data_IF_277600423752
#
_entry.id   IF_277600423752
#
_cell.length_a   1.000
_cell.length_b   1.000
_cell.length_c   1.000
_cell.angle_alpha   90.00
_cell.angle_beta   90.00
_cell.angle_gamma   90.00
#
_symmetry.space_group_name_H-M   'P 1'
#
loop_
_entity.id
_entity.type
_entity.pdbx_description
1 polymer ?
#
# COMPACT_ATOMS: atom_id res chain seq x y z
N UNK A 1 -21.13 -8.77 -11.82
CA UNK A 1 -22.33 -8.09 -11.71
C UNK A 1 -22.05 -6.49 -12.13
N UNK A 2 -22.61 -6.15 -12.79
CA UNK A 2 -22.40 -4.84 -13.84
C UNK A 2 -22.93 -3.57 -12.79
N UNK A 3 -22.47 -2.78 -12.67
CA UNK A 3 -22.97 -1.90 -11.90
C UNK A 3 -23.21 -0.24 -12.94
N UNK A 4 -22.97 -0.54 -13.81
CA UNK A 4 -23.57 0.70 -14.72
C UNK A 4 -24.31 0.89 -15.31
N UNK A 5 -25.19 2.13 -15.56
CA UNK A 5 -27.09 2.45 -16.16
C UNK A 5 -27.30 1.97 -17.31
N UNK A 6 -26.18 1.75 -18.37
CA UNK A 6 -26.26 1.13 -19.56
C UNK A 6 -25.22 -0.13 -19.66
N UNK A 7 -25.38 -1.35 -20.62
CA UNK A 7 -24.29 -2.06 -20.70
C UNK A 7 -23.40 -1.68 -21.50
N UNK A 8 -22.17 -1.83 -21.49
CA UNK A 8 -21.04 -1.87 -22.25
C UNK A 8 -20.96 -2.04 -23.45
N UNK A 9 -20.71 -1.67 -24.79
CA UNK A 9 -20.71 -1.45 -26.18
C UNK A 9 -19.81 -2.57 -26.54
N UNK A 10 -18.57 -2.67 -25.48
CA UNK A 10 -18.01 -4.54 -25.88
C UNK A 10 -17.69 -5.15 -24.32
N UNK A 11 -17.24 -6.38 -24.28
CA UNK A 11 -16.47 -6.73 -23.35
C UNK A 11 -15.32 -6.64 -22.65
N UNK A 12 -15.43 -5.89 -21.15
CA UNK A 12 -14.33 -5.88 -20.43
C UNK A 12 -13.18 -6.70 -20.52
N UNK A 13 -11.80 -5.76 -20.97
CA UNK A 13 -10.37 -6.48 -21.50
C UNK A 13 -10.34 -7.91 -20.54
N UNK A 14 -10.64 -7.60 -18.95
CA UNK A 14 -9.87 -8.29 -17.86
C UNK A 14 -11.27 -9.53 -17.82
N UNK A 15 -12.11 -9.08 -18.20
CA UNK A 15 -13.19 -10.34 -18.52
C UNK A 15 -13.50 -11.02 -19.43
N UNK A 16 -12.95 -10.62 -20.44
CA UNK A 16 -12.62 -11.30 -21.84
C UNK A 16 -11.46 -12.19 -21.12
N UNK A 17 -10.40 -11.67 -21.31
CA UNK A 17 -9.61 -12.58 -21.12
C UNK A 17 -9.48 -13.53 -20.10
N UNK A 18 -10.23 -13.16 -19.02
CA UNK A 18 -10.69 -14.26 -18.13
C UNK A 18 -11.23 -15.71 -18.76
N UNK A 19 -12.66 -15.07 -19.47
CA UNK A 19 -13.32 -16.03 -20.50
C UNK A 19 -12.31 -16.96 -21.08
N UNK A 20 -11.51 -16.47 -21.58
CA UNK A 20 -10.46 -16.73 -23.34
C UNK A 20 -9.56 -17.88 -22.27
N UNK A 21 -9.08 -17.78 -20.45
CA UNK A 21 -7.75 -18.49 -20.17
C UNK A 21 -9.17 -19.71 -19.74
N UNK A 22 -10.32 -19.64 -18.97
CA UNK A 22 -11.06 -20.55 -18.85
C UNK A 22 -11.17 -21.18 -20.46
N UNK A 23 -11.18 -21.13 -21.91
CA UNK A 23 -11.54 -21.84 -22.68
C UNK A 23 -9.91 -22.23 -23.44
N UNK A 24 -8.98 -21.41 -23.19
CA UNK A 24 -7.27 -22.23 -22.69
C UNK A 24 -7.41 -23.27 -22.22
N UNK A 25 -7.80 -23.67 -20.55
CA UNK A 25 -8.24 -24.37 -19.97
C UNK A 25 -8.69 -25.58 -20.67
N UNK A 26 -10.28 -25.62 -21.09
CA UNK A 26 -10.86 -26.65 -21.84
C UNK A 26 -10.59 -27.33 -22.91
N UNK A 27 -9.37 -26.35 -23.48
CA UNK A 27 -8.83 -26.45 -25.19
C UNK A 27 -7.58 -27.80 -24.44
N UNK A 28 -7.02 -27.40 -23.52
CA UNK A 28 -5.75 -28.36 -23.08
C UNK A 28 -6.30 -29.27 -22.59
N UNK A 29 -7.52 -29.59 -21.58
CA UNK A 29 -8.13 -30.58 -20.50
C UNK A 29 -9.14 -31.25 -21.34
N UNK A 30 -9.69 -31.04 -22.58
CA UNK A 30 -10.64 -31.89 -23.34
C UNK A 30 -10.39 -32.38 -24.39
N UNK A 31 -8.92 -31.81 -25.15
CA UNK A 31 -8.20 -31.90 -26.72
C UNK A 31 -9.60 -31.10 -27.12
N UNK A 32 -9.67 -30.23 -27.40
CA UNK A 32 -10.73 -29.47 -27.93
C UNK A 32 -9.79 -28.37 -29.00
N UNK A 33 -10.62 -28.42 -29.99
CA UNK A 33 -9.73 -27.79 -31.40
C UNK A 33 -10.24 -26.17 -31.22
N UNK A 34 -11.53 -26.03 -30.79
CA UNK A 34 -12.02 -24.56 -30.24
C UNK A 34 -13.15 -24.90 -29.28
N UNK A 35 -13.20 -23.52 -28.61
CA UNK A 35 -14.35 -23.12 -28.20
C UNK A 35 -15.06 -22.15 -28.10
N UNK A 36 -16.41 -21.51 -27.47
CA UNK A 36 -17.08 -20.71 -28.12
C UNK A 36 -17.14 -20.28 -26.72
N UNK A 37 -16.58 -19.49 -26.37
CA UNK A 37 -16.36 -18.35 -25.23
C UNK A 37 -17.99 -16.69 -24.66
N UNK A 38 -18.15 -16.99 -23.55
CA UNK A 38 -19.43 -15.73 -23.68
C UNK A 38 -19.33 -14.72 -23.00
N UNK A 39 -19.01 -13.99 -22.73
CA UNK A 39 -18.92 -12.82 -21.71
C UNK A 39 -20.53 -12.28 -21.49
N UNK A 40 -20.82 -12.34 -20.39
CA UNK A 40 -22.48 -12.12 -20.19
C UNK A 40 -23.15 -10.85 -19.14
N UNK A 41 -22.95 -9.70 -18.72
CA UNK A 41 -23.33 -8.74 -18.12
C UNK A 41 -24.98 -9.43 -17.53
N UNK A 42 -24.88 -9.51 -16.32
CA UNK A 42 -26.02 -8.85 -16.01
C UNK A 42 -26.24 -8.11 -14.65
N UNK A 43 -27.43 -7.59 -14.78
CA UNK A 43 -28.16 -7.23 -13.20
C UNK A 43 -28.75 -8.13 -12.16
N UNK A 44 -28.35 -6.80 -10.87
CA UNK A 44 -28.54 -7.55 -9.77
C UNK A 44 -29.85 -8.51 -10.13
N UNK A 45 -30.43 -8.40 -10.68
CA UNK A 45 -32.16 -9.29 -11.06
C UNK A 45 -32.00 -9.99 -11.75
N UNK A 46 -30.69 -10.31 -12.40
CA UNK A 46 -30.86 -11.31 -12.94
C UNK A 46 -30.93 -11.14 -15.06
N UNK A 47 -31.47 -10.07 -15.14
CA UNK A 47 -32.36 -9.47 -16.34
C UNK A 47 -30.47 -9.19 -17.33
N UNK A 48 -30.16 -9.98 -18.45
CA UNK A 48 -29.46 -9.59 -19.24
C UNK A 48 -29.38 -8.28 -20.26
N UNK A 49 -28.38 -7.40 -19.80
CA UNK A 49 -27.84 -6.76 -20.62
C UNK A 49 -27.06 -6.20 -21.67
N UNK A 50 -25.83 -7.00 -21.84
CA UNK A 50 -25.11 -7.64 -22.80
C UNK A 50 -24.55 -9.02 -22.83
N UNK A 51 -24.47 -9.83 -24.28
CA UNK A 51 -23.97 -10.56 -24.54
C UNK A 51 -22.68 -10.77 -25.90
N UNK A 52 -22.13 -11.31 -25.23
CA UNK A 52 -20.71 -11.06 -26.11
C UNK A 52 -19.85 -12.98 -26.42
N UNK A 53 -20.46 -13.08 -27.57
CA UNK A 53 -20.04 -14.47 -27.65
C UNK A 53 -18.83 -14.20 -28.43
N UNK A 54 -17.69 -15.08 -28.34
CA UNK A 54 -17.16 -15.56 -29.39
C UNK A 54 -16.10 -16.77 -29.60
N UNK A 55 -16.04 -16.80 -30.64
CA UNK A 55 -15.41 -18.66 -30.84
C UNK A 55 -13.77 -17.92 -31.01
N UNK A 56 -12.76 -19.01 -30.38
CA UNK A 56 -11.81 -19.14 -30.69
C UNK A 56 -11.45 -20.53 -30.61
N UNK A 57 -10.35 -20.63 -31.62
CA UNK A 57 -9.40 -21.89 -31.95
C UNK A 57 -8.57 -22.20 -30.83
N UNK A 58 -7.81 -23.21 -30.30
CA UNK A 58 -7.18 -23.64 -29.18
C UNK A 58 -5.66 -22.96 -28.92
N UNK A 59 -5.86 -22.55 -30.61
CA UNK A 59 -4.23 -21.84 -30.65
C UNK A 59 -4.46 -20.39 -30.69
N UNK A 60 -5.45 -19.42 -30.86
CA UNK A 60 -5.67 -18.31 -30.52
C UNK A 60 -6.19 -18.33 -29.35
N UNK A 61 -6.86 -19.63 -28.31
CA UNK A 61 -6.84 -19.46 -26.99
C UNK A 61 -5.62 -19.48 -25.99
N UNK A 62 -4.40 -20.79 -27.00
CA UNK A 62 -3.35 -20.20 -26.57
C UNK A 62 -2.27 -19.69 -26.16
N UNK A 63 -2.31 -18.68 -27.64
CA UNK A 63 -1.61 -17.39 -27.61
C UNK A 63 -1.91 -15.92 -26.46
N UNK A 64 -3.27 -15.77 -26.73
CA UNK A 64 -3.85 -14.90 -25.55
C UNK A 64 -3.19 -15.30 -24.24
N UNK A 65 -3.48 -16.51 -23.79
CA UNK A 65 -3.59 -16.98 -22.30
C UNK A 65 -1.91 -16.69 -22.48
N UNK A 66 -1.04 -17.00 -22.96
CA UNK A 66 0.29 -16.95 -23.32
C UNK A 66 1.34 -15.43 -22.65
N UNK A 67 0.16 -14.57 -23.33
CA UNK A 67 0.36 -13.02 -23.44
C UNK A 67 0.29 -12.72 -21.82
N UNK A 68 -0.60 -13.35 -21.36
CA UNK A 68 -0.91 -13.09 -19.77
C UNK A 68 0.30 -13.54 -18.95
N UNK A 69 0.41 -14.83 -19.31
CA UNK A 69 0.98 -15.78 -18.32
C UNK A 69 2.76 -15.42 -18.07
N UNK A 70 3.13 -15.05 -19.71
CA UNK A 70 4.66 -14.93 -20.46
C UNK A 70 5.10 -13.63 -19.02
N UNK A 71 4.57 -12.54 -19.49
CA UNK A 71 5.13 -11.28 -18.37
C UNK A 71 5.25 -11.86 -16.60
N UNK A 72 4.32 -12.35 -16.13
CA UNK A 72 3.50 -13.05 -15.20
C UNK A 72 4.77 -13.93 -14.54
N UNK A 73 5.48 -14.99 -15.41
CA UNK A 73 6.27 -15.89 -15.77
C UNK A 73 7.75 -15.19 -15.62
N UNK A 74 8.07 -13.95 -16.08
CA UNK A 74 9.14 -12.97 -16.29
C UNK A 74 9.38 -12.74 -14.84
N UNK A 75 7.97 -12.04 -14.09
CA UNK A 75 8.03 -10.97 -12.76
C UNK A 75 8.74 -11.70 -11.39
N UNK A 76 7.87 -13.57 -11.93
CA UNK A 76 8.29 -14.23 -10.78
C UNK A 76 9.76 -15.05 -10.67
N UNK A 77 10.58 -15.14 -11.81
CA UNK A 77 11.83 -15.41 -12.18
C UNK A 77 12.62 -14.27 -11.86
N UNK A 78 12.35 -13.22 -11.85
CA UNK A 78 13.60 -11.67 -12.00
C UNK A 78 13.36 -11.77 -9.89
N UNK A 79 11.87 -11.99 -9.27
CA UNK A 79 11.83 -11.76 -8.20
C UNK A 79 12.48 -12.61 -7.32
N UNK A 80 12.92 -14.34 -7.80
CA UNK A 80 13.22 -15.39 -7.19
C UNK A 80 14.85 -15.10 -7.62
N UNK A 81 15.49 -14.56 -8.45
CA UNK A 81 16.68 -14.59 -8.96
C UNK A 81 17.37 -13.78 -8.21
N UNK A 82 16.45 -12.50 -7.75
CA UNK A 82 17.00 -11.44 -6.88
C UNK A 82 16.49 -11.63 -5.34
N UNK A 83 16.07 -12.69 -4.61
CA UNK A 83 16.04 -13.24 -3.65
C UNK A 83 17.50 -14.14 -3.38
N UNK A 84 17.73 -15.01 -4.20
CA UNK A 84 18.91 -15.71 -4.19
C UNK A 84 19.78 -15.07 -4.22
N UNK A 85 20.20 -13.73 -5.13
CA UNK A 85 21.07 -13.07 -4.86
C UNK A 85 21.33 -12.00 -3.60
N UNK A 86 20.23 -11.78 -2.73
CA UNK A 86 20.16 -10.83 -1.53
C UNK A 86 20.46 -12.20 -0.16
N UNK A 87 19.89 -13.30 -0.43
CA UNK A 87 19.76 -14.03 0.33
C UNK A 87 21.82 -14.23 1.25
N UNK A 88 22.00 -14.52 -0.73
CA UNK A 88 23.49 -14.45 -0.70
C UNK A 88 24.13 -13.48 -0.05
N UNK A 89 24.17 -12.43 0.22
CA UNK A 89 24.61 -10.82 0.10
C UNK A 89 24.31 -10.67 1.56
N UNK A 90 23.07 -10.83 2.06
CA UNK A 90 22.91 -11.12 3.55
C UNK A 90 23.18 -11.60 4.11
N UNK A 91 23.82 -13.20 3.71
CA UNK A 91 24.51 -14.38 4.58
C UNK A 91 25.63 -13.73 4.61
N UNK A 92 26.37 -12.89 3.65
CA UNK A 92 27.93 -12.42 4.07
C UNK A 92 28.11 -11.18 5.01
N UNK A 93 26.37 -10.92 5.07
CA UNK A 93 26.57 -9.38 5.84
C UNK A 93 27.09 -9.18 7.18
N UNK A 94 27.70 -8.01 7.61
CA UNK A 94 28.85 -8.09 8.66
C UNK A 94 27.83 -6.62 9.52
N UNK A 95 28.25 -6.40 10.75
CA UNK A 95 27.88 -5.21 11.41
C UNK A 95 28.52 -4.44 10.67
N UNK A 96 27.91 -3.14 10.63
CA UNK A 96 28.41 -2.20 9.78
C UNK A 96 29.44 -0.92 10.80
N UNK A 97 30.33 -1.53 11.56
CA UNK A 97 30.91 -0.96 12.84
C UNK A 97 31.93 -1.96 13.24
N UNK A 98 33.43 -1.43 13.97
CA UNK A 98 34.14 -2.18 13.86
C UNK A 98 33.94 -2.41 15.26
N UNK A 99 33.09 -2.05 16.22
CA UNK A 99 32.86 -2.60 17.38
C UNK A 99 30.88 -2.02 17.80
N UNK A 100 30.76 -3.12 18.76
CA UNK A 100 29.40 -2.95 19.12
C UNK A 100 29.24 -1.55 20.32
N UNK A 101 28.60 -0.61 20.36
CA UNK A 101 27.84 0.13 21.50
C UNK A 101 27.78 -0.88 22.55
N UNK A 102 28.04 -0.25 23.63
CA UNK A 102 27.23 -0.91 25.31
C UNK A 102 25.44 -1.01 24.56
N UNK A 103 24.91 -2.01 24.98
CA UNK A 103 23.88 -2.69 24.83
C UNK A 103 23.73 -2.72 23.05
N UNK A 104 24.30 -2.66 22.35
CA UNK A 104 23.79 -2.61 21.07
C UNK A 104 23.98 -4.38 20.43
N UNK A 105 24.90 -5.32 21.02
CA UNK A 105 24.92 -6.52 20.57
C UNK A 105 23.56 -7.42 21.10
N UNK A 106 23.48 -6.88 22.58
CA UNK A 106 22.16 -7.77 23.15
C UNK A 106 20.78 -7.29 22.30
N UNK A 107 20.74 -5.99 22.16
CA UNK A 107 19.70 -5.75 21.11
C UNK A 107 19.77 -6.89 20.00
N UNK A 108 20.54 -6.74 18.80
CA UNK A 108 20.45 -7.32 17.75
C UNK A 108 20.70 -8.68 17.43
N UNK A 109 20.90 -9.63 19.47
CA UNK A 109 20.66 -10.99 19.54
C UNK A 109 18.97 -11.05 19.47
N UNK A 110 18.88 -10.24 20.67
CA UNK A 110 16.99 -10.11 21.12
C UNK A 110 16.12 -9.98 20.10
N UNK A 111 16.27 -8.78 18.86
CA UNK A 111 15.83 -8.81 17.50
C UNK A 111 15.54 -10.25 16.76
N UNK A 112 16.85 -10.44 16.47
CA UNK A 112 16.71 -11.70 16.03
C UNK A 112 15.52 -12.96 16.37
N UNK A 113 16.04 -13.02 17.74
CA UNK A 113 15.51 -13.85 18.52
C UNK A 113 13.83 -14.10 18.61
N UNK A 114 13.58 -12.77 18.33
CA UNK A 114 11.84 -12.47 18.36
C UNK A 114 11.61 -12.98 17.21
N UNK A 115 12.10 -12.56 16.15
CA UNK A 115 12.04 -12.73 14.52
C UNK A 115 11.76 -14.15 14.67
N UNK A 116 12.90 -14.55 15.16
CA UNK A 116 13.31 -16.38 14.56
C UNK A 116 11.94 -17.16 15.66
N UNK A 117 11.58 -16.65 16.97
CA UNK A 117 10.69 -17.59 17.55
C UNK A 117 9.14 -16.95 17.50
N UNK A 118 8.81 -15.41 16.59
CA UNK A 118 8.08 -14.56 15.94
C UNK A 118 7.15 -14.38 17.25
N UNK A 119 8.23 -13.81 18.18
CA UNK A 119 7.44 -13.01 19.16
C UNK A 119 7.25 -11.55 18.93
N UNK A 120 6.62 -11.12 19.86
CA UNK A 120 6.97 -9.48 19.91
C UNK A 120 8.07 -9.27 21.33
N UNK A 121 8.77 -8.29 20.71
CA UNK A 121 10.18 -7.78 21.29
C UNK A 121 9.47 -6.25 21.79
N UNK A 122 9.67 -5.95 22.85
CA UNK A 122 9.79 -4.41 23.96
C UNK A 122 11.32 -3.73 23.66
N UNK A 123 11.57 -3.45 23.44
CA UNK A 123 13.28 -3.14 24.05
C UNK A 123 13.30 -1.24 24.20
N UNK A 124 13.82 -1.01 25.31
CA UNK A 124 14.23 0.13 25.15
C UNK A 124 15.71 0.35 25.62
N UNK A 125 16.39 1.48 24.58
CA UNK A 125 17.43 1.99 24.41
C UNK A 125 17.44 3.54 24.57
N UNK A 126 18.89 4.31 25.15
CA UNK A 126 18.62 5.44 25.01
C UNK A 126 19.11 6.20 24.00
N UNK A 127 18.75 7.31 23.49
CA UNK A 127 19.04 7.82 22.38
C UNK A 127 20.09 8.09 22.02
N UNK A 128 20.99 7.91 20.52
CA UNK A 128 22.55 8.22 19.97
C UNK A 128 23.23 6.89 20.51
N UNK A 129 22.20 5.68 21.07
CA UNK A 129 23.29 4.65 20.81
C UNK A 129 23.08 3.53 19.66
N UNK A 130 22.66 3.82 18.71
CA UNK A 130 22.63 3.45 17.21
C UNK A 130 21.35 2.30 17.01
N UNK A 131 20.31 2.53 17.58
CA UNK A 131 19.18 1.45 17.83
C UNK A 131 18.75 0.94 16.12
N UNK A 132 18.85 1.93 15.22
CA UNK A 132 18.75 1.53 14.04
C UNK A 132 19.15 0.55 13.71
N UNK A 133 20.78 0.66 13.60
CA UNK A 133 21.70 -0.47 13.18
C UNK A 133 21.47 -1.92 14.01
N UNK A 134 21.44 -1.52 15.31
CA UNK A 134 21.01 -3.14 16.23
C UNK A 134 19.71 -3.80 15.68
N UNK A 135 18.80 -3.16 14.89
CA UNK A 135 17.90 -3.56 15.12
C UNK A 135 17.27 -4.02 13.14
N UNK A 136 17.64 -3.11 12.32
CA UNK A 136 17.91 -3.29 10.83
C UNK A 136 18.85 -5.01 10.75
N UNK A 137 20.63 -4.44 11.33
CA UNK A 137 21.74 -5.77 10.85
C UNK A 137 20.45 -7.15 11.24
N UNK A 138 20.06 -7.16 12.42
CA UNK A 138 19.71 -8.36 12.63
C UNK A 138 18.58 -8.72 11.65
N UNK A 139 17.69 -7.46 11.73
CA UNK A 139 16.53 -8.14 10.73
C UNK A 139 16.80 -8.59 9.40
N UNK A 140 17.69 -8.20 8.99
CA UNK A 140 18.06 -8.19 7.30
C UNK A 140 18.69 -9.64 7.62
N UNK A 141 19.18 -10.43 8.27
CA UNK A 141 19.89 -11.42 8.55
C UNK A 141 18.52 -12.44 8.68
N UNK A 142 17.91 -12.30 9.14
CA UNK A 142 16.74 -12.93 9.37
C UNK A 142 15.57 -13.35 8.22
N UNK A 143 15.93 -12.04 7.02
CA UNK A 143 15.84 -11.89 6.11
C UNK A 143 16.04 -12.77 4.96
N UNK A 144 17.42 -13.00 5.26
CA UNK A 144 18.09 -13.67 4.21
C UNK A 144 18.13 -14.96 5.02
N UNK A 145 18.17 -15.53 5.75
CA UNK A 145 17.78 -16.63 6.45
C UNK A 145 16.09 -17.29 6.09
N UNK A 146 15.08 -16.60 5.49
CA UNK A 146 14.24 -16.89 4.86
C UNK A 146 13.30 -17.01 6.20
N UNK A 147 12.98 -15.92 7.63
CA UNK A 147 12.73 -15.80 8.71
C UNK A 147 11.78 -15.17 8.65
N UNK A 148 11.50 -14.30 7.83
CA UNK A 148 10.76 -13.53 7.38
C UNK A 148 10.69 -13.40 6.12
N UNK A 149 9.34 -12.52 5.32
CA UNK A 149 9.45 -12.19 4.20
C UNK A 149 10.01 -10.78 3.91
N UNK A 150 9.45 -9.90 4.25
CA UNK A 150 9.45 -8.79 4.26
C UNK A 150 10.09 -7.70 5.68
N UNK A 151 10.54 -6.89 5.52
CA UNK A 151 10.80 -6.16 6.82
C UNK A 151 10.19 -4.10 6.54
N UNK A 152 9.65 -4.17 7.60
CA UNK A 152 8.75 -2.75 7.70
C UNK A 152 9.35 -1.76 8.71
N UNK A 153 10.65 -0.90 8.36
CA UNK A 153 10.77 0.22 9.63
C UNK A 153 9.79 1.61 9.26
N UNK A 154 8.89 1.39 10.56
CA UNK A 154 8.27 2.25 10.50
C UNK A 154 8.58 3.69 11.96
N UNK A 155 8.41 4.20 11.30
CA UNK A 155 8.59 5.50 12.03
C UNK A 155 7.57 7.11 12.05
N UNK A 156 7.55 7.43 13.79
CA UNK A 156 5.95 8.12 14.11
C UNK A 156 6.57 9.55 13.30
N UNK A 157 7.87 10.07 12.33
CA UNK A 157 7.65 11.23 11.58
C UNK A 157 9.08 10.99 10.52
N UNK A 158 8.48 11.86 9.78
CA UNK A 158 9.56 11.92 8.45
C UNK A 158 10.92 12.33 8.74
N UNK A 159 11.60 13.31 9.95
CA UNK A 159 12.46 13.63 10.26
C UNK A 159 13.41 12.06 11.44
N UNK A 160 12.38 11.38 11.81
CA UNK A 160 13.10 10.15 12.28
C UNK A 160 13.47 9.04 11.66
N UNK A 161 13.12 9.25 10.25
CA UNK A 161 13.43 8.20 9.21
C UNK A 161 14.79 8.46 9.13
N UNK A 162 15.77 9.21 9.12
CA UNK A 162 17.28 9.74 8.58
C UNK A 162 18.12 8.28 9.35
N UNK A 163 17.84 8.12 10.27
CA UNK A 163 18.52 7.02 11.03
C UNK A 163 18.42 6.32 10.53
N UNK A 164 16.84 5.53 10.02
CA UNK A 164 17.10 3.97 9.43
C UNK A 164 17.60 4.35 8.07
N UNK A 165 17.92 5.18 7.22
CA UNK A 165 18.51 5.50 6.57
C UNK A 165 19.83 5.44 5.99
N UNK A 166 20.11 6.17 7.17
CA UNK A 166 21.69 5.88 7.04
C UNK A 166 22.41 4.68 7.67
N UNK A 167 21.25 4.06 8.41
CA UNK A 167 22.12 2.63 8.62
C UNK A 167 22.09 1.85 7.85
N UNK A 168 20.68 1.71 6.64
CA UNK A 168 20.94 1.00 5.09
C UNK A 168 21.69 1.34 4.73
N UNK A 169 22.07 2.40 4.40
CA UNK A 169 22.99 3.38 3.67
C UNK A 169 24.19 2.97 3.83
N UNK A 170 24.61 2.58 5.36
CA UNK A 170 26.07 1.82 6.01
C UNK A 170 26.23 0.56 5.25
N UNK A 171 25.00 -0.30 6.05
CA UNK A 171 24.70 -1.67 5.23
C UNK A 171 24.91 -1.60 3.56
N UNK A 172 24.50 -1.02 3.23
CA UNK A 172 24.46 -1.30 1.38
C UNK A 172 26.28 -0.76 1.37
N UNK A 173 26.89 -0.72 1.56
CA UNK A 173 28.43 0.22 1.21
C UNK A 173 29.03 -1.76 1.82
N UNK A 174 28.31 -2.75 1.64
CA UNK A 174 28.95 -4.06 2.00
C UNK A 174 28.24 -4.71 0.48
N UNK A 175 27.90 -3.81 -0.16
CA UNK A 175 27.41 -5.08 -1.67
C UNK A 175 25.96 -5.71 -1.30
N UNK A 176 25.03 -5.00 -1.44
CA UNK A 176 23.89 -5.47 -1.00
C UNK A 176 23.28 -5.73 -1.60
N UNK A 177 22.95 -6.70 -2.31
CA UNK A 177 21.22 -7.01 -3.42
C UNK A 177 20.18 -6.87 -2.65
N UNK A 178 19.60 -5.39 -2.37
CA UNK A 178 18.31 -5.25 -1.46
C UNK A 178 17.52 -4.19 -2.13
N UNK A 179 16.06 -4.64 -1.89
CA UNK A 179 15.32 -3.88 -2.52
C UNK A 179 14.70 -2.60 -1.46
N UNK A 180 15.05 -1.93 -1.32
CA UNK A 180 14.55 -1.20 -0.16
C UNK A 180 14.03 0.21 -0.41
N UNK A 181 12.86 0.29 -0.16
CA UNK A 181 11.65 1.20 -0.53
C UNK A 181 11.87 2.27 0.89
N UNK A 182 11.22 3.72 0.55
CA UNK A 182 10.85 4.80 1.18
C UNK A 182 9.30 5.13 0.87
N UNK A 183 8.24 5.27 1.47
CA UNK A 183 7.33 5.89 1.14
C UNK A 183 7.21 7.20 1.94
N UNK A 184 6.53 7.96 1.04
CA UNK A 184 6.54 9.12 1.34
C UNK A 184 4.67 9.52 1.56
N UNK A 185 4.40 10.56 2.15
CA UNK A 185 3.01 11.05 2.31
C UNK A 185 2.34 11.56 0.43
N UNK A 186 1.19 10.50 0.43
CA UNK A 186 0.87 11.07 -1.02
C UNK A 186 0.38 12.70 -1.46
N UNK A 187 0.18 13.40 -0.40
CA UNK A 187 0.63 14.83 -0.53
C UNK A 187 2.05 15.46 -1.12
N UNK A 188 2.42 15.10 -0.90
CA UNK A 188 4.23 15.18 -1.19
C UNK A 188 4.58 14.90 -2.74
N UNK A 189 4.12 14.08 -2.61
CA UNK A 189 4.29 13.13 -3.97
C UNK A 189 3.91 13.37 -5.38
N UNK A 190 2.27 14.32 -5.06
CA UNK A 190 1.85 13.94 -6.12
C UNK A 190 2.43 15.49 -7.05
N UNK A 191 2.58 15.41 -8.37
CA UNK A 191 2.98 16.30 -9.13
C UNK A 191 1.96 17.30 -9.62
N UNK A 192 0.66 16.62 -9.42
CA UNK A 192 -0.15 17.36 -10.18
C UNK A 192 -1.33 18.34 -9.26
N UNK A 193 -1.38 17.69 -8.24
CA UNK A 193 -2.71 18.54 -7.05
C UNK A 193 -3.78 18.49 -7.43
N UNK A 194 -4.25 17.73 -8.16
CA UNK A 194 -5.31 17.64 -8.85
C UNK A 194 -6.61 16.35 -8.27
N UNK A 195 -7.48 16.30 -8.12
CA UNK A 195 -8.60 15.11 -7.91
C UNK A 195 -8.09 14.09 -8.51
N UNK A 196 -7.97 13.32 -7.31
CA UNK A 196 -6.99 11.95 -7.82
C UNK A 196 -8.12 10.98 -8.15
N UNK A 197 -8.70 10.73 -9.27
CA UNK A 197 -10.06 10.08 -10.36
C UNK A 197 -9.42 10.01 -11.24
N UNK A 198 -9.46 9.11 -12.13
CA UNK A 198 -9.38 8.78 -13.29
C UNK A 198 -9.71 9.99 -14.71
N UNK A 199 -10.92 10.19 -14.39
CA UNK A 199 -11.28 11.25 -15.25
C UNK A 199 -10.95 12.49 -14.79
N UNK A 200 -10.16 13.08 -13.67
CA UNK A 200 -9.67 14.36 -13.53
C UNK A 200 -7.82 14.44 -13.50
N UNK A 201 -7.20 12.99 -13.50
CA UNK A 201 -5.94 12.86 -13.48
C UNK A 201 -5.14 11.72 -14.17
N UNK A 202 -4.38 12.05 -15.51
CA UNK A 202 -3.95 11.18 -16.69
C UNK A 202 -3.06 10.22 -15.72
N UNK A 203 -2.08 10.80 -14.53
CA UNK A 203 -1.74 9.66 -14.20
C UNK A 203 -2.28 8.85 -13.66
N UNK A 204 -3.78 8.78 -12.69
CA UNK A 204 -4.57 7.65 -12.28
C UNK A 204 -5.13 7.08 -13.51
N UNK A 205 -5.41 7.81 -14.64
CA UNK A 205 -6.32 7.09 -16.04
C UNK A 205 -5.10 5.69 -16.46
N UNK A 206 -5.61 4.65 -16.68
CA UNK A 206 -4.99 3.21 -16.60
C UNK A 206 -3.66 3.01 -15.82
N UNK A 207 -3.60 3.62 -14.84
CA UNK A 207 -2.37 3.73 -13.97
C UNK A 207 -1.91 1.65 -14.22
N UNK A 208 -2.19 1.11 -14.01
CA UNK A 208 -2.25 -0.43 -13.44
C UNK A 208 -2.31 -1.42 -14.52
N UNK A 209 -2.21 -0.45 -15.97
CA UNK A 209 -2.15 -1.13 -17.25
C UNK A 209 -0.81 -0.43 -17.50
N UNK A 210 -0.17 0.33 -17.27
CA UNK A 210 1.69 0.95 -17.39
C UNK A 210 2.54 0.34 -16.17
N UNK A 211 1.81 0.14 -15.30
CA UNK A 211 2.79 0.03 -14.05
C UNK A 211 3.41 -1.39 -14.19
N UNK A 212 3.11 -2.39 -14.92
CA UNK A 212 3.95 -3.50 -15.24
C UNK A 212 5.31 -3.51 -15.98
N UNK A 213 5.82 -2.52 -17.20
CA UNK A 213 6.63 -2.35 -17.52
C UNK A 213 7.52 -1.10 -16.48
N UNK A 214 7.13 -0.43 -16.13
CA UNK A 214 7.98 0.47 -15.05
C UNK A 214 8.56 -0.40 -13.75
N UNK A 215 7.90 -1.13 -13.12
CA UNK A 215 7.75 -2.13 -12.55
C UNK A 215 9.05 -3.25 -12.48
N UNK A 216 9.23 -3.92 -13.87
CA UNK A 216 10.14 -4.20 -14.60
C UNK A 216 11.93 -3.70 -14.42
N UNK A 217 11.30 -2.31 -15.33
CA UNK A 217 12.42 -1.83 -15.65
C UNK A 217 13.01 -1.55 -13.77
N UNK A 218 12.07 -0.97 -12.73
CA UNK A 218 12.52 -1.11 -10.79
C UNK A 218 13.38 -2.31 -10.63
N UNK A 219 12.42 -3.09 -10.78
CA UNK A 219 13.52 -4.71 -10.47
C UNK A 219 14.68 -4.96 -11.48
N UNK A 220 15.09 -4.07 -12.32
CA UNK A 220 16.12 -4.75 -13.19
C UNK A 220 17.49 -3.59 -12.68
N UNK A 221 16.72 -2.40 -11.74
CA UNK A 221 17.57 -1.55 -10.76
C UNK A 221 18.13 -1.51 -10.21
N UNK A 222 19.26 -1.51 -9.61
CA UNK A 222 20.37 -1.28 -8.18
C UNK A 222 19.65 -0.44 -7.13
N UNK A 223 19.38 1.09 -7.78
CA UNK A 223 19.03 2.19 -6.95
C UNK A 223 17.53 1.58 -6.90
N UNK A 224 16.82 1.90 -6.02
CA UNK A 224 15.73 1.82 -5.20
C UNK A 224 15.20 2.88 -4.59
N UNK A 225 15.91 4.64 -4.78
CA UNK A 225 15.69 5.61 -3.92
C UNK A 225 14.15 6.10 -4.37
N UNK A 226 14.00 7.27 -3.62
CA UNK A 226 12.62 7.85 -3.78
C UNK A 226 12.71 8.99 -5.39
N UNK A 227 14.02 9.48 -5.56
CA UNK A 227 14.91 10.23 -6.58
C UNK A 227 14.34 8.98 -7.82
N UNK A 228 14.94 8.00 -7.85
CA UNK A 228 14.44 6.47 -8.88
C UNK A 228 13.05 6.26 -9.40
N UNK A 229 12.59 5.92 -8.20
CA UNK A 229 11.27 5.66 -7.95
C UNK A 229 10.54 6.84 -8.60
N UNK A 230 10.70 8.43 -8.16
CA UNK A 230 9.96 9.06 -8.90
C UNK A 230 10.47 8.75 -10.52
N UNK A 231 11.11 9.14 -10.99
CA UNK A 231 12.02 9.20 -12.15
C UNK A 231 11.12 8.16 -13.05
N UNK A 232 11.15 7.16 -12.48
CA UNK A 232 10.61 5.60 -13.73
C UNK A 232 8.93 6.36 -13.52
N UNK A 233 8.27 6.46 -12.55
CA UNK A 233 6.85 6.97 -12.18
C UNK A 233 6.49 8.12 -13.39
N UNK A 234 7.35 9.34 -13.50
CA UNK A 234 7.20 10.44 -14.54
C UNK A 234 7.30 9.14 -15.84
N UNK A 235 8.57 8.63 -16.22
CA UNK A 235 8.40 8.12 -17.85
C UNK A 235 7.51 7.20 -18.12
N UNK A 236 6.73 6.55 -16.87
CA UNK A 236 5.62 5.97 -17.64
C UNK A 236 4.41 6.53 -17.40
N UNK A 237 4.36 7.73 -16.91
CA UNK A 237 3.39 8.41 -16.76
C UNK A 237 1.95 7.76 -15.48
N UNK A 238 2.89 7.57 -14.06
CA UNK A 238 2.18 6.91 -12.96
C UNK A 238 2.27 7.75 -12.19
N UNK A 239 1.33 7.72 -11.22
CA UNK A 239 0.88 8.52 -10.52
C UNK A 239 2.46 8.07 -9.18
N UNK A 240 3.56 8.61 -8.45
CA UNK A 240 4.35 8.42 -7.66
C UNK A 240 3.92 7.17 -6.44
N UNK A 241 3.01 7.86 -5.77
CA UNK A 241 2.32 7.49 -4.55
C UNK A 241 1.84 5.70 -5.39
N UNK A 242 1.33 5.90 -5.90
CA UNK A 242 0.87 4.17 -6.49
C UNK A 242 1.77 3.46 -6.96
N UNK A 243 2.30 3.89 -7.64
CA UNK A 243 3.75 2.98 -7.93
C UNK A 243 4.72 2.87 -6.78
N UNK A 244 4.67 3.43 -5.64
CA UNK A 244 5.28 3.17 -4.86
C UNK A 244 4.59 2.19 -3.83
N UNK A 245 3.51 1.89 -3.67
CA UNK A 245 2.13 1.07 -3.54
C UNK A 245 2.66 0.11 -4.36
N UNK A 246 2.89 -0.64 -5.22
CA UNK A 246 2.80 -1.74 -6.30
C UNK A 246 4.33 -1.81 -6.20
N UNK A 247 4.98 -1.00 -5.91
CA UNK A 247 6.29 -1.50 -5.50
C UNK A 247 6.99 -2.41 -4.24
N UNK A 248 6.13 -1.69 -3.50
CA UNK A 248 6.07 -2.91 -1.58
C UNK A 248 5.62 -4.28 -1.51
N UNK A 249 4.96 -4.73 -3.04
CA UNK A 249 4.91 -5.60 -3.17
C UNK A 249 6.09 -6.90 -2.91
N UNK A 250 6.77 -6.77 -3.37
CA UNK A 250 8.26 -6.94 -3.68
C UNK A 250 9.02 -6.23 -3.37
N UNK A 251 9.13 -5.36 -2.49
CA UNK A 251 10.40 -4.79 -2.06
C UNK A 251 10.82 -5.71 -0.88
N UNK A 252 11.95 -5.63 0.10
CA UNK A 252 12.54 -6.48 0.72
C UNK A 252 12.68 -5.65 2.01
N UNK A 253 12.94 -4.26 2.14
CA UNK A 253 12.45 -3.56 3.40
C UNK A 253 11.85 -2.45 2.50
N UNK A 254 10.76 -1.71 3.86
CA UNK A 254 10.17 -0.55 3.99
C UNK A 254 10.22 0.18 4.65
N UNK A 255 10.46 1.39 4.68
CA UNK A 255 10.33 2.14 5.30
C UNK A 255 9.36 3.91 5.58
N UNK A 256 8.34 3.51 6.41
CA UNK A 256 7.18 4.08 6.28
C UNK A 256 7.00 4.82 7.53
N UNK A 257 5.66 5.55 7.43
CA UNK A 257 5.13 6.20 8.75
C UNK A 257 4.33 4.93 9.14
N UNK A 258 4.37 5.32 10.78
CA UNK A 258 2.87 3.99 12.00
C UNK A 258 1.62 4.09 10.60
N UNK A 259 1.34 5.08 9.95
CA UNK A 259 0.00 4.99 9.30
C UNK A 259 0.11 3.84 8.32
N UNK A 260 0.69 3.97 7.52
CA UNK A 260 1.08 2.73 6.40
C UNK A 260 0.55 1.19 7.14
N UNK A 261 0.92 1.04 8.14
CA UNK A 261 0.47 -0.52 8.64
C UNK A 261 -0.41 -0.84 9.81
N UNK A 262 -0.74 0.77 9.98
CA UNK A 262 -1.89 0.53 11.78
C UNK A 262 -3.20 1.32 11.59
N UNK A 263 -3.09 2.88 10.72
CA UNK A 263 -4.06 3.17 10.12
C UNK A 263 -5.17 2.45 9.79
N UNK A 264 -6.53 2.25 10.04
CA UNK A 264 -7.92 1.76 9.21
C UNK A 264 -8.06 2.75 7.99
N UNK A 265 -7.80 3.51 8.22
CA UNK A 265 -8.26 4.30 6.91
C UNK A 265 -6.98 4.21 5.52
N UNK A 266 -5.56 4.22 5.99
CA UNK A 266 -4.69 4.35 5.36
C UNK A 266 -3.52 2.98 4.73
N UNK A 267 -3.57 2.17 5.48
CA UNK A 267 -3.12 0.95 5.75
C UNK A 267 -2.90 0.21 4.64
N UNK A 268 -1.71 -0.58 3.96
CA UNK A 268 -1.59 -0.84 3.07
C UNK A 268 -2.02 -2.27 3.10
N UNK A 269 -3.36 -2.63 2.43
CA UNK A 269 -4.47 -3.62 2.78
C UNK A 269 -3.71 -5.16 1.89
N UNK A 270 -2.86 -4.65 1.12
CA UNK A 270 -2.63 -6.10 0.04
C UNK A 270 -1.56 -6.36 0.73
N UNK A 271 -0.95 -5.71 1.87
CA UNK A 271 0.24 -6.23 2.81
C UNK A 271 -0.28 -6.84 3.92
N UNK A 272 -1.06 -6.19 4.77
CA UNK A 272 -1.27 -6.19 6.32
C UNK A 272 -2.46 -7.45 6.26
N UNK A 273 -3.23 -7.07 5.09
CA UNK A 273 -4.61 -8.06 5.11
C UNK A 273 -4.38 -9.30 4.81
N UNK A 274 -2.83 -9.05 4.26
CA UNK A 274 -2.88 -10.30 3.83
C UNK A 274 -1.79 -11.40 4.73
N UNK A 275 -2.11 -12.91 4.59
CA UNK A 275 -1.07 -13.83 5.16
C UNK A 275 0.59 -13.58 4.80
N UNK A 276 0.54 -12.77 4.83
CA UNK A 276 2.41 -12.13 4.46
C UNK A 276 3.29 -12.33 5.78
N UNK A 277 4.30 -12.91 5.66
CA UNK A 277 5.30 -12.94 6.74
C UNK A 277 6.07 -11.57 6.48
N UNK A 278 5.76 -11.15 7.18
CA UNK A 278 6.51 -9.86 7.48
C UNK A 278 7.13 -9.09 9.02
N UNK A 279 7.96 -8.64 9.26
CA UNK A 279 8.56 -8.14 10.44
C UNK A 279 8.52 -6.99 10.54
N UNK A 280 7.33 -6.29 11.61
CA UNK A 280 7.83 -4.66 11.74
C UNK A 280 8.63 -4.40 12.72
N UNK A 281 9.63 -3.58 11.93
CA UNK A 281 10.14 -2.71 13.45
C UNK A 281 9.34 -1.39 13.96
N UNK A 282 9.46 -1.15 14.79
CA UNK A 282 8.64 0.18 15.14
C UNK A 282 9.68 0.88 16.24
N UNK A 283 9.97 2.25 15.26
CA UNK A 283 11.30 3.08 16.21
C UNK A 283 9.85 4.22 16.82
N UNK A 284 10.87 4.36 17.76
CA UNK A 284 9.69 5.44 19.00
C UNK A 284 8.77 5.37 19.24
N UNK A 285 8.48 3.79 19.48
CA UNK A 285 7.10 2.66 19.96
C UNK A 285 6.41 3.65 21.13
N UNK A 286 6.92 4.74 22.14
CA UNK A 286 6.55 5.77 23.31
C UNK A 286 5.05 6.40 22.45
N UNK A 287 5.32 6.53 21.07
CA UNK A 287 4.37 7.01 20.56
C UNK A 287 2.89 6.85 20.13
N UNK A 288 3.17 5.63 20.25
CA UNK A 288 2.08 4.60 19.57
C UNK A 288 0.80 4.43 20.04
N UNK A 289 0.88 5.02 21.08
CA UNK A 289 -0.37 4.86 22.07
C UNK A 289 -1.66 6.10 21.67
N UNK A 290 -1.01 7.28 21.43
CA UNK A 290 -0.98 8.27 21.05
C UNK A 290 -1.44 8.48 19.68
N UNK A 291 -0.53 8.11 18.74
CA UNK A 291 -0.95 7.81 17.51
C UNK A 291 -2.29 6.95 17.14
N UNK A 292 -1.90 6.00 18.07
CA UNK A 292 -3.35 5.35 17.76
C UNK A 292 -4.43 5.57 17.98
N UNK A 293 -4.70 6.22 19.19
CA UNK A 293 -5.82 7.44 19.58
C UNK A 293 -6.43 8.00 18.84
N UNK A 294 -5.09 9.10 17.75
CA UNK A 294 -5.77 9.43 17.00
C UNK A 294 -6.41 9.30 15.34
N UNK A 295 -5.66 7.86 15.21
CA UNK A 295 -6.07 7.24 14.00
C UNK A 295 -7.69 7.30 14.44
N UNK A 296 -7.63 6.33 15.50
CA UNK A 296 -9.41 6.19 15.82
C UNK A 296 -10.22 7.24 15.98
N UNK A 297 -9.62 8.47 16.37
CA UNK A 297 -10.52 9.64 16.98
C UNK A 297 -11.00 10.62 15.15
N UNK A 298 -12.65 10.57 15.62
CA UNK A 298 -13.08 11.49 14.77
C UNK A 298 -12.98 12.57 15.53
N UNK A 299 -12.78 13.67 14.12
CA UNK A 299 -13.28 15.33 15.22
C UNK A 299 -14.30 15.83 13.76
N UNK A 300 -14.84 16.29 14.32
CA UNK A 300 -16.20 17.58 13.51
C UNK A 300 -15.83 19.01 14.57
N UNK A 301 -15.67 19.60 13.23
CA UNK A 301 -15.26 20.91 13.07
C UNK A 301 -16.86 22.21 12.72
N UNK A 302 -17.49 22.32 13.67
CA UNK A 302 -18.62 23.23 13.34
C UNK A 302 -18.21 24.48 12.52
N UNK A 303 -17.14 25.22 12.96
CA UNK A 303 -16.48 26.56 12.26
C UNK A 303 -16.46 25.64 10.70
N UNK A 304 -15.74 25.10 10.31
CA UNK A 304 -15.42 24.03 8.92
C UNK A 304 -16.82 23.96 8.37
N UNK A 305 -17.73 23.14 8.80
CA UNK A 305 -19.31 22.94 8.48
C UNK A 305 -19.43 24.22 7.90
N UNK A 306 -19.94 25.07 8.62
CA UNK A 306 -20.33 26.26 8.83
C UNK A 306 -20.24 26.98 7.31
N UNK A 307 -18.23 26.66 6.89
CA UNK A 307 -18.01 27.03 5.86
C UNK A 307 -18.54 26.33 4.49
N UNK A 308 -18.06 25.35 4.55
CA UNK A 308 -18.78 24.11 3.39
C UNK A 308 -19.96 24.56 3.25
N UNK A 309 -21.08 24.71 4.34
CA UNK A 309 -22.45 24.79 3.57
C UNK A 309 -22.71 25.68 3.31
N UNK A 310 -21.80 26.60 3.43
CA UNK A 310 -22.22 28.12 2.53
C UNK A 310 -21.54 27.93 1.19
N UNK A 311 -20.67 27.22 1.28
CA UNK A 311 -20.10 26.47 -0.51
C UNK A 311 -21.25 26.16 -1.12
N UNK A 312 -21.51 24.95 -0.47
CA UNK A 312 -22.73 24.00 -1.03
C UNK A 312 -24.16 25.05 -1.08
N UNK A 313 -24.72 25.95 -0.62
CA UNK A 313 -25.15 27.14 -0.63
C UNK A 313 -25.65 27.35 -1.34
N UNK A 314 -24.36 27.88 -2.06
CA UNK A 314 -23.84 28.55 -3.34
C UNK A 314 -24.12 28.12 -4.60
N UNK A 315 -23.32 26.81 -4.75
CA UNK A 315 -23.33 25.91 -5.73
C UNK A 315 -24.48 25.11 -6.11
N UNK A 316 -25.01 24.50 -4.97
CA UNK A 316 -26.09 23.65 -5.27
C UNK A 316 -27.69 24.35 -4.79
N UNK A 317 -27.90 25.21 -3.88
CA UNK A 317 -29.00 26.30 -3.23
C UNK A 317 -29.16 25.76 -2.29
N UNK A 318 -29.78 26.13 -1.45
CA UNK A 318 -30.34 26.26 0.00
C UNK A 318 -31.44 24.77 0.31
N UNK A 319 -31.66 24.50 -1.06
CA UNK A 319 -33.12 23.44 -0.76
C UNK A 319 -32.41 22.21 -0.90
N UNK A 320 -31.26 22.01 -1.30
CA UNK A 320 -30.38 20.59 -1.61
C UNK A 320 -30.07 19.62 -0.55
N UNK A 321 -30.63 18.64 -0.36
CA UNK A 321 -30.54 18.28 0.88
C UNK A 321 -29.50 17.77 1.60
N UNK A 322 -27.88 18.16 0.75
CA UNK A 322 -26.52 17.89 1.33
C UNK A 322 -26.59 19.26 2.38
N UNK A 323 -27.22 20.64 2.12
CA UNK A 323 -27.05 21.61 2.77
C UNK A 323 -28.28 21.38 4.07
N UNK A 324 -29.04 20.90 4.10
CA UNK A 324 -29.73 20.70 5.02
C UNK A 324 -29.15 20.01 5.95
N UNK A 325 -29.10 18.83 5.52
CA UNK A 325 -28.01 17.55 6.70
C UNK A 325 -26.91 18.48 7.18
N UNK A 326 -25.91 19.00 6.66
CA UNK A 326 -25.02 19.91 7.43
C UNK A 326 -25.75 21.10 8.57
N UNK A 327 -26.73 21.22 7.97
CA UNK A 327 -27.40 22.08 9.01
C UNK A 327 -28.03 21.76 9.89
N UNK A 328 -28.41 20.28 9.73
CA UNK A 328 -28.94 19.17 11.25
C UNK A 328 -27.80 18.99 12.02
N UNK A 329 -26.29 18.63 11.21
CA UNK A 329 -24.93 18.44 11.86
C UNK A 329 -24.68 19.26 12.65
N UNK A 330 -24.65 20.54 12.27
CA UNK A 330 -23.97 21.67 12.96
C UNK A 330 -25.13 22.12 14.31
N UNK A 331 -26.29 21.77 14.04
CA UNK A 331 -27.18 22.02 15.11
C UNK A 331 -26.52 20.86 16.12
N UNK A 332 -26.54 18.96 15.93
CA UNK A 332 -26.88 18.48 16.45
C UNK A 332 -25.15 18.81 17.56
N UNK A 333 -24.11 19.07 16.69
CA UNK A 333 -22.89 19.53 17.41
C UNK A 333 -22.59 21.11 18.05
N UNK A 334 -23.76 21.96 18.02
CA UNK A 334 -23.42 23.06 18.91
C UNK A 334 -24.29 22.68 19.85
N UNK A 335 -25.27 22.31 19.96
CA UNK A 335 -25.78 21.51 21.25
C UNK A 335 -24.93 20.74 22.26
N UNK A 336 -23.97 20.26 21.40
CA UNK A 336 -23.41 19.31 22.73
C UNK A 336 -22.17 20.04 23.01
N UNK A 337 -21.67 21.70 22.70
CA UNK A 337 -20.62 22.38 23.04
C UNK A 337 -21.30 23.35 24.22
N UNK A 338 -22.20 23.08 24.67
CA UNK A 338 -22.88 24.03 25.70
C UNK A 338 -22.46 23.51 26.95
N UNK A 339 -21.88 23.09 28.12
CA UNK A 339 -21.64 22.78 28.74
C UNK A 339 -22.52 23.70 29.72
N UNK A 340 -23.34 23.00 30.83
CA UNK A 340 -24.10 23.88 31.76
C UNK A 340 -23.15 24.97 32.49
N UNK A 341 -21.91 24.58 33.23
CA UNK A 341 -21.13 25.12 33.98
C UNK A 341 -20.32 26.11 33.29
N UNK A 342 -20.50 26.36 31.79
CA UNK A 342 -19.75 27.69 31.26
C UNK A 342 -18.28 27.40 30.70
N UNK A 343 -18.00 26.06 30.74
CA UNK A 343 -16.73 25.40 30.60
C UNK A 343 -16.40 25.52 28.85
N UNK A 344 -15.41 25.76 28.43
CA UNK A 344 -15.30 25.80 26.75
C UNK A 344 -14.80 24.39 26.42
N UNK A 345 -14.45 23.18 27.33
CA UNK A 345 -14.38 21.73 27.13
C UNK A 345 -14.84 20.79 28.11
N UNK A 346 -15.55 19.98 27.41
CA UNK A 346 -16.33 18.65 27.89
C UNK A 346 -15.87 17.75 27.52
N UNK A 347 -15.96 16.62 28.36
CA UNK A 347 -15.98 14.90 27.91
C UNK A 347 -17.80 14.23 27.86
N UNK A 348 -18.47 13.82 26.86
CA UNK A 348 -19.67 13.48 26.58
C UNK A 348 -18.93 11.85 26.99
N UNK A 349 -19.95 10.87 28.60
CA UNK A 349 -19.42 9.20 28.50
C UNK A 349 -19.99 8.24 27.67
N UNK A 350 -20.90 9.25 27.16
CA UNK A 350 -21.15 8.01 25.60
C UNK A 350 -22.06 9.26 24.89
N UNK A 351 -21.98 8.85 23.57
CA UNK A 351 -22.62 9.80 22.27
C UNK A 351 -23.55 9.34 22.82
N UNK A 352 -24.82 10.89 22.53
CA UNK A 352 -26.20 10.60 22.55
C UNK A 352 -26.57 9.57 21.59
N UNK A 353 -27.96 8.89 21.64
CA UNK A 353 -28.55 7.83 20.93
C UNK A 353 -29.17 8.28 19.69
N UNK A 354 -29.22 10.07 19.58
CA UNK A 354 -29.65 10.38 17.88
C UNK A 354 -28.68 10.96 17.09
N UNK A 355 -27.53 10.89 17.59
CA UNK A 355 -26.19 11.53 17.04
C UNK A 355 -25.72 9.96 16.16
#
# INVERSE_FOLDING_TARGET
LWQGEHPPEAPISAHRMQAVCYGHMLCVTRGLPAVDVRVVYVTRRGKVQGEFPERLTAEECRAEFQSVLLPYLRRIRAVRRHTRARNASLAALKFPYANYRPGQREMAVQVYTAIKRKKRLFACMPTGTGKSSATLFPALKALGEGLTGQVYYLTARTTQRQGALDALARLHQQTLHLWALVIDAKDKQCPTHTLCHPDYCERAKGHFLRDTEAIEEMMAADDWSAENVRAVADKYCLCPFEFAMSLCEIADVVICDYNYALDPAVHIRRIFDATRDVTLLIDEAHHLPERIRDMLSGSVDSAGLRKLRTVVGKAAGKKHPLYKAMTDVIRAVDSLLLPEDGSMEGTLPKLPDDF
#
